data_IF_260421097423
#
_entry.id   IF_260421097423
#
_cell.length_a   1.000
_cell.length_b   1.000
_cell.length_c   1.000
_cell.angle_alpha   90.00
_cell.angle_beta   90.00
_cell.angle_gamma   90.00
#
_symmetry.space_group_name_H-M   'P 1'
#
loop_
_entity.id
_entity.type
_entity.pdbx_description
1 polymer ?
#
# COMPACT_ATOMS: atom_id res chain seq x y z
N UNK A 1 17.44 5.40 -6.91
CA UNK A 1 16.31 4.39 -7.18
C UNK A 1 16.42 3.34 -7.67
N UNK A 2 16.11 2.06 -8.04
CA UNK A 2 16.14 1.48 -8.91
C UNK A 2 14.98 0.27 -8.75
N UNK A 3 14.15 0.02 -9.83
CA UNK A 3 13.42 -1.08 -9.90
C UNK A 3 13.64 -2.67 -9.68
N UNK A 4 13.51 -3.56 -9.08
CA UNK A 4 13.16 -4.48 -8.97
C UNK A 4 12.98 -5.44 -9.72
N UNK A 5 13.39 -6.16 -10.47
CA UNK A 5 12.19 -7.02 -11.52
C UNK A 5 10.90 -7.86 -11.12
N UNK A 6 11.07 -7.87 -9.63
CA UNK A 6 9.61 -8.65 -8.86
C UNK A 6 9.16 -7.58 -8.05
N UNK A 7 8.93 -6.28 -8.70
CA UNK A 7 8.65 -5.11 -7.85
C UNK A 7 7.96 -3.81 -8.97
N UNK A 8 7.04 -3.74 -8.48
CA UNK A 8 6.06 -2.64 -9.74
C UNK A 8 6.86 -1.18 -8.50
N UNK A 9 6.97 -1.31 -7.35
CA UNK A 9 7.71 -0.24 -7.04
C UNK A 9 9.27 0.47 -6.50
N UNK A 10 9.62 0.87 -7.58
CA UNK A 10 10.62 1.59 -7.13
C UNK A 10 11.49 1.77 -5.40
N UNK A 11 12.44 0.57 -5.21
CA UNK A 11 12.34 0.49 -3.67
C UNK A 11 14.15 1.63 -3.32
N UNK A 12 14.20 2.44 -1.96
CA UNK A 12 14.59 3.27 -1.99
C UNK A 12 14.78 3.22 -0.18
N UNK A 13 15.87 3.33 0.41
CA UNK A 13 16.09 3.45 1.74
C UNK A 13 15.05 4.77 2.35
N UNK A 14 15.55 6.03 1.50
CA UNK A 14 14.52 7.30 1.48
C UNK A 14 13.23 6.96 1.78
N UNK A 15 12.78 6.21 0.51
CA UNK A 15 10.92 5.91 1.14
C UNK A 15 10.59 4.83 1.76
N UNK A 16 11.62 4.14 2.49
CA UNK A 16 11.38 3.12 3.53
C UNK A 16 11.19 4.38 4.92
N UNK A 17 12.12 4.97 4.77
CA UNK A 17 12.24 5.97 5.71
C UNK A 17 11.34 7.28 6.03
N UNK A 18 10.69 7.60 4.52
CA UNK A 18 9.41 8.43 4.51
C UNK A 18 8.43 7.65 5.07
N UNK A 19 7.94 6.81 4.54
CA UNK A 19 7.31 5.67 4.67
C UNK A 19 6.65 5.24 6.89
N UNK A 20 8.38 4.93 7.09
CA UNK A 20 8.28 4.61 8.54
C UNK A 20 7.62 6.08 9.47
N UNK A 21 8.03 7.29 9.01
CA UNK A 21 7.72 9.04 9.91
C UNK A 21 6.28 9.31 9.47
N UNK A 22 5.67 8.36 8.08
CA UNK A 22 4.28 9.37 7.88
C UNK A 22 3.55 8.00 8.26
N UNK A 23 3.56 6.87 8.58
CA UNK A 23 2.46 5.69 8.90
C UNK A 23 1.79 6.21 10.29
N UNK A 24 1.00 5.75 10.87
CA UNK A 24 0.96 6.16 12.41
C UNK A 24 1.91 4.61 13.42
N UNK A 25 2.46 5.26 13.93
CA UNK A 25 3.44 4.77 15.00
C UNK A 25 2.82 3.02 15.16
N UNK A 26 3.65 2.14 15.82
CA UNK A 26 2.86 0.86 16.40
C UNK A 26 2.24 1.14 18.04
N UNK A 27 0.98 0.69 18.31
CA UNK A 27 0.39 0.11 17.87
C UNK A 27 -0.85 -0.03 16.66
N UNK A 28 -0.85 1.03 16.05
CA UNK A 28 -2.05 1.40 15.42
C UNK A 28 -1.47 0.20 13.71
N UNK A 29 -2.38 -0.55 13.33
CA UNK A 29 -2.32 -1.19 12.21
C UNK A 29 -2.34 -0.32 11.22
N UNK A 30 -1.31 -0.75 10.15
CA UNK A 30 -1.17 -0.42 9.19
C UNK A 30 -1.51 -1.43 7.38
N UNK A 31 -2.22 -1.39 6.75
CA UNK A 31 -2.41 -2.00 5.66
C UNK A 31 -1.96 -1.74 4.32
N UNK A 32 -0.93 -2.33 3.82
CA UNK A 32 -0.41 -2.43 2.08
C UNK A 32 -1.74 -3.36 1.48
N UNK A 33 -2.07 -2.01 0.52
CA UNK A 33 -3.13 -2.84 -0.15
C UNK A 33 -2.06 -3.11 -1.54
N UNK A 34 -2.25 -4.35 -2.22
CA UNK A 34 -1.82 -4.57 -3.40
C UNK A 34 -0.40 -4.80 -3.45
N UNK A 35 0.62 -5.33 -2.09
CA UNK A 35 1.17 -6.10 -1.96
C UNK A 35 2.35 -6.34 -2.71
N UNK A 36 1.40 -7.12 -3.72
CA UNK A 36 2.23 -7.99 -5.35
C UNK A 36 3.43 -8.87 -4.30
N UNK A 37 4.42 -9.02 -4.93
CA UNK A 37 5.36 -10.16 -4.03
C UNK A 37 6.19 -9.36 -2.58
N UNK A 38 5.67 -8.63 -2.49
CA UNK A 38 5.87 -8.43 -0.86
C UNK A 38 7.16 -7.63 -1.02
N UNK A 39 7.86 -7.00 -1.83
CA UNK A 39 8.97 -6.57 -1.70
C UNK A 39 9.37 -5.30 -0.62
N UNK A 40 8.28 -4.32 -1.14
CA UNK A 40 8.15 -3.13 -0.06
C UNK A 40 8.01 -3.24 0.94
N UNK A 41 7.04 -4.17 1.41
CA UNK A 41 6.73 -4.14 2.53
C UNK A 41 7.43 -5.27 3.56
N UNK A 42 8.54 -6.10 2.94
CA UNK A 42 9.56 -7.26 3.76
C UNK A 42 10.71 -6.01 3.93
N UNK A 43 11.31 -5.27 3.43
CA UNK A 43 12.17 -4.54 3.62
C UNK A 43 11.88 -3.31 4.33
N UNK A 44 10.51 -2.91 3.93
CA UNK A 44 10.01 -2.10 5.80
C UNK A 44 10.25 -2.48 6.87
N UNK A 45 9.79 -3.85 6.62
CA UNK A 45 10.26 -4.45 8.68
C UNK A 45 11.30 -5.33 8.25
N UNK A 46 11.84 -5.41 7.70
CA UNK A 46 13.80 -5.42 7.87
C UNK A 46 14.22 -4.01 8.64
N UNK A 47 13.67 -3.33 8.01
CA UNK A 47 14.69 -1.95 8.22
C UNK A 47 13.94 -1.34 9.82
N UNK A 48 12.42 -1.34 9.83
CA UNK A 48 11.77 -1.23 11.08
C UNK A 48 11.59 -2.59 11.72
N UNK A 49 11.76 -3.34 12.22
CA UNK A 49 11.25 -4.28 12.71
C UNK A 49 10.16 -4.18 13.97
N UNK A 50 9.88 -2.91 14.69
CA UNK A 50 9.11 -2.61 15.68
C UNK A 50 8.01 -2.58 14.72
N UNK A 51 7.29 -2.51 13.42
CA UNK A 51 6.19 -2.73 12.92
C UNK A 51 5.52 -3.48 12.53
N UNK A 52 6.54 -4.97 12.64
CA UNK A 52 5.99 -6.45 12.53
C UNK A 52 4.54 -6.82 12.84
N UNK A 53 4.07 -6.04 13.98
CA UNK A 53 3.24 -6.72 14.44
C UNK A 53 2.58 -5.97 14.03
N UNK A 54 2.21 -4.51 13.48
CA UNK A 54 1.21 -3.81 12.82
C UNK A 54 1.08 -3.27 11.51
N UNK A 55 1.94 -4.22 10.58
CA UNK A 55 1.69 -3.86 9.14
C UNK A 55 2.07 -5.19 8.31
N UNK A 56 0.91 -4.90 8.01
CA UNK A 56 0.41 -6.26 6.73
C UNK A 56 0.16 -5.70 5.46
N UNK A 57 0.71 -7.04 4.30
CA UNK A 57 0.60 -6.54 3.31
C UNK A 57 -0.76 -7.93 2.38
N UNK A 58 -1.57 -6.85 1.94
CA UNK A 58 -3.10 -7.64 1.39
C UNK A 58 -2.87 -7.66 -0.35
N UNK A 59 -2.84 -9.31 -0.67
CA UNK A 59 -2.95 -9.43 -2.05
C UNK A 59 -4.07 -10.39 -2.31
N UNK A 60 -4.17 -10.03 -3.48
CA UNK A 60 -5.04 -11.47 -3.75
C UNK A 60 -4.88 -12.71 -3.89
N UNK A 61 -6.08 -13.65 -3.29
CA UNK A 61 -5.58 -15.37 -2.91
C UNK A 61 -5.54 -15.65 -4.39
N UNK A 62 -4.60 -17.34 -4.16
CA UNK A 62 -4.44 -17.75 -5.42
C UNK A 62 -5.74 -18.78 -5.80
N UNK A 63 -6.81 -18.67 -6.22
CA UNK A 63 -7.75 -18.89 -6.60
C UNK A 63 -7.97 -20.85 -6.59
N UNK A 64 -8.86 -21.07 -6.21
CA UNK A 64 -8.86 -23.24 -5.91
C UNK A 64 -8.61 -23.60 -7.02
N UNK A 65 -8.79 -23.23 -8.11
CA UNK A 65 -8.63 -23.28 -9.75
C UNK A 65 -7.13 -23.62 -9.89
N UNK A 66 -6.58 -22.66 -9.18
CA UNK A 66 -4.83 -22.01 -9.34
C UNK A 66 -3.97 -22.70 -8.33
N UNK A 67 -4.32 -23.96 -7.68
CA UNK A 67 -3.84 -24.13 -6.52
C UNK A 67 -2.09 -25.06 -7.19
N UNK A 68 -1.83 -25.21 -8.46
CA UNK A 68 -0.07 -25.14 -8.75
C UNK A 68 0.28 -24.06 -8.86
N UNK A 69 -0.12 -22.71 -8.81
CA UNK A 69 0.37 -21.59 -9.00
C UNK A 69 1.26 -21.10 -7.45
N UNK A 70 2.29 -20.37 -7.74
CA UNK A 70 3.16 -20.06 -6.36
C UNK A 70 2.36 -18.97 -6.10
N UNK A 71 2.14 -18.30 -4.96
CA UNK A 71 1.58 -17.37 -4.01
C UNK A 71 2.72 -15.94 -4.74
N UNK A 72 1.79 -15.04 -5.16
CA UNK A 72 2.66 -13.94 -5.39
C UNK A 72 3.57 -13.42 -4.33
N UNK A 73 2.98 -12.90 -3.73
CA UNK A 73 3.85 -12.59 -2.00
C UNK A 73 4.87 -13.62 -1.95
N UNK A 74 6.16 -13.40 -2.14
CA UNK A 74 7.43 -14.19 -1.94
C UNK A 74 8.63 -13.64 -0.66
N UNK A 75 8.05 -12.35 -0.73
CA UNK A 75 9.32 -12.15 0.20
C UNK A 75 8.95 -11.81 1.55
N UNK A 76 7.29 -11.76 1.91
CA UNK A 76 6.69 -11.07 2.77
C UNK A 76 6.54 -12.35 3.47
N UNK A 77 6.73 -12.32 4.68
CA UNK A 77 6.29 -13.46 5.59
C UNK A 77 4.90 -13.55 5.58
N UNK A 78 4.43 -14.92 5.88
CA UNK A 78 3.02 -15.37 6.31
C UNK A 78 2.37 -14.75 7.12
N UNK A 79 2.70 -14.46 8.22
CA UNK A 79 1.85 -14.20 9.33
C UNK A 79 1.74 -12.35 8.88
N UNK A 80 2.64 -11.79 7.75
CA UNK A 80 2.48 -10.79 7.98
C UNK A 80 1.83 -10.54 6.67
N UNK A 81 1.44 -11.67 5.64
CA UNK A 81 0.09 -11.69 4.51
C UNK A 81 -1.07 -11.51 5.18
N UNK A 82 -1.60 -10.91 4.44
CA UNK A 82 -3.15 -11.11 4.16
C UNK A 82 -3.83 -10.90 2.61
N UNK A 83 -4.79 -11.62 2.53
CA UNK A 83 -5.86 -12.12 1.59
C UNK A 83 -6.85 -11.97 1.06
N UNK A 84 -7.48 -11.26 -0.34
CA UNK A 84 -8.55 -10.66 -0.50
C UNK A 84 -8.96 -11.89 -1.71
N UNK A 85 -10.41 -11.88 -1.77
CA UNK A 85 -11.37 -12.75 -2.87
C UNK A 85 -11.14 -12.10 -4.12
N UNK A 86 -10.19 -12.02 -4.83
CA UNK A 86 -9.59 -11.12 -6.11
C UNK A 86 -9.79 -9.45 -6.23
N UNK A 87 -9.41 -8.99 -7.08
CA UNK A 87 -8.71 -7.97 -7.32
C UNK A 87 -10.00 -6.30 -6.99
N UNK A 88 -11.26 -6.72 -6.57
CA UNK A 88 -11.96 -5.96 -6.58
C UNK A 88 -12.09 -5.73 -5.20
N UNK A 89 -12.07 -6.79 -4.31
CA UNK A 89 -12.58 -7.11 -2.96
C UNK A 89 -11.64 -5.88 -1.97
N UNK A 90 -12.44 -5.69 -1.17
CA UNK A 90 -11.93 -5.07 0.18
C UNK A 90 -11.76 -6.18 1.21
N UNK A 91 -10.28 -5.86 1.91
CA UNK A 91 -10.42 -6.72 3.17
C UNK A 91 -11.41 -6.46 4.27
N UNK A 92 -11.52 -7.44 5.44
CA UNK A 92 -12.68 -7.73 6.21
C UNK A 92 -12.58 -6.25 6.70
N UNK A 93 -13.97 -5.95 7.16
CA UNK A 93 -14.22 -4.40 8.01
C UNK A 93 -13.53 -4.29 9.31
N UNK A 94 -14.05 -5.14 10.12
CA UNK A 94 -13.03 -5.18 11.53
C UNK A 94 -11.40 -5.09 11.52
N UNK A 95 -10.96 -5.18 10.20
CA UNK A 95 -9.49 -5.39 9.95
C UNK A 95 -9.47 -4.17 9.85
N UNK A 96 -10.10 -3.46 8.37
CA UNK A 96 -10.10 -2.35 8.03
C UNK A 96 -10.51 -1.13 8.98
N UNK A 97 -11.21 -1.04 10.19
CA UNK A 97 -11.83 -0.46 10.90
C UNK A 97 -10.65 -0.37 12.00
N UNK A 98 -9.65 -0.95 12.30
CA UNK A 98 -8.30 -0.98 13.23
C UNK A 98 -7.74 -0.14 12.46
N UNK A 99 -7.06 0.10 10.92
CA UNK A 99 -6.35 0.15 10.19
C UNK A 99 -6.08 1.87 10.57
N UNK A 100 -5.24 2.44 11.15
CA UNK A 100 -4.90 3.97 10.94
C UNK A 100 -4.06 4.51 10.22
N UNK A 101 -3.54 3.85 9.27
CA UNK A 101 -3.14 3.69 8.08
C UNK A 101 -3.50 3.00 6.77
N UNK A 102 -3.87 3.38 5.53
CA UNK A 102 -3.47 2.75 4.29
C UNK A 102 -2.45 3.17 3.37
N UNK A 103 -1.78 1.79 2.83
CA UNK A 103 -0.93 1.99 1.53
C UNK A 103 -1.02 1.63 0.51
N UNK A 104 -1.09 2.19 -0.60
CA UNK A 104 -1.65 1.69 -2.13
C UNK A 104 -0.49 1.81 -2.94
N UNK A 105 -0.11 0.58 -3.40
CA UNK A 105 0.88 0.22 -4.19
C UNK A 105 0.75 -0.08 -5.53
N UNK A 106 0.57 0.64 -6.42
CA UNK A 106 0.64 0.29 -8.20
C UNK A 106 -0.79 -0.57 -8.46
N UNK A 107 -2.05 0.35 -7.68
CA UNK A 107 -3.14 -0.12 -7.81
C UNK A 107 -3.55 -0.21 -9.11
N UNK A 108 -4.73 -1.37 -9.82
CA UNK A 108 -4.81 -1.29 -11.07
C UNK A 108 -5.57 -0.55 -11.57
N UNK A 109 -6.82 0.23 -10.51
CA UNK A 109 -8.00 0.42 -11.00
C UNK A 109 -8.46 1.69 -9.89
N UNK A 110 -8.47 2.84 -9.96
CA UNK A 110 -9.22 3.80 -9.18
C UNK A 110 -10.35 3.23 -8.08
N UNK A 111 -11.25 2.70 -8.87
CA UNK A 111 -12.16 2.07 -8.26
C UNK A 111 -11.75 1.41 -6.79
N UNK A 112 -11.00 0.41 -6.69
CA UNK A 112 -10.73 -0.21 -5.53
C UNK A 112 -10.50 0.89 -4.44
N UNK A 113 -9.40 1.98 -4.88
CA UNK A 113 -8.91 2.79 -3.84
C UNK A 113 -10.29 3.23 -3.49
N UNK A 114 -11.72 3.80 -4.13
CA UNK A 114 -12.41 4.37 -3.66
C UNK A 114 -13.90 3.07 -2.82
N UNK A 115 -13.20 1.79 -2.77
CA UNK A 115 -14.12 0.94 -2.20
C UNK A 115 -13.73 0.82 -0.65
N UNK A 116 -12.04 1.03 -0.47
CA UNK A 116 -11.65 1.10 0.55
C UNK A 116 -11.60 2.45 1.80
N UNK A 117 -11.74 3.81 0.78
CA UNK A 117 -11.79 5.17 1.39
C UNK A 117 -13.11 5.06 1.74
N UNK A 118 -14.35 5.03 0.98
CA UNK A 118 -16.08 4.52 1.46
C UNK A 118 -16.09 4.10 2.89
N UNK A 119 -15.68 2.91 3.35
CA UNK A 119 -15.69 2.11 3.99
C UNK A 119 -14.51 2.57 5.46
N UNK A 120 -13.62 3.22 4.93
CA UNK A 120 -12.28 3.64 5.72
C UNK A 120 -12.41 4.82 6.46
N UNK A 121 -11.80 4.76 7.75
CA UNK A 121 -12.37 6.39 8.57
C UNK A 121 -11.01 6.53 9.15
N UNK A 122 -9.61 6.27 8.85
CA UNK A 122 -8.52 6.40 9.64
C UNK A 122 -7.94 7.30 9.07
N UNK A 123 -6.89 7.59 9.09
CA UNK A 123 -5.89 9.38 9.11
C UNK A 123 -5.08 9.09 8.11
N UNK A 124 -3.99 8.02 7.88
CA UNK A 124 -3.15 8.72 6.72
C UNK A 124 -3.05 7.13 5.59
N UNK A 125 -3.43 8.18 4.09
CA UNK A 125 -2.95 7.38 2.75
C UNK A 125 -1.74 7.53 2.24
N UNK A 126 -1.42 6.76 1.60
CA UNK A 126 -0.51 7.10 0.81
C UNK A 126 -0.60 6.23 0.17
N UNK A 127 -0.45 6.48 -1.28
CA UNK A 127 -0.48 6.37 -2.75
C UNK A 127 1.17 6.32 -3.46
N UNK A 128 1.52 4.99 -4.15
CA UNK A 128 2.63 4.62 -4.22
C UNK A 128 2.21 4.27 -6.31
N UNK A 129 2.78 5.03 -6.67
CA UNK A 129 2.31 4.93 -8.84
C UNK A 129 2.96 5.67 -9.43
N UNK A 130 2.97 4.89 -10.75
CA UNK A 130 3.07 6.72 -11.71
C UNK A 130 2.88 7.82 -11.83
N UNK A 131 3.22 8.83 -11.79
CA UNK A 131 2.67 10.00 -11.80
C UNK A 131 1.69 10.48 -13.04
N UNK A 132 2.04 9.61 -14.39
CA UNK A 132 1.13 9.72 -15.37
C UNK A 132 -0.70 9.72 -14.58
N UNK A 133 -0.81 8.32 -13.94
CA UNK A 133 -2.13 7.90 -13.56
C UNK A 133 -2.47 8.83 -12.19
N UNK A 134 -2.04 10.32 -11.87
CA UNK A 134 -2.61 10.49 -10.91
C UNK A 134 -3.85 11.43 -11.24
N UNK A 135 -3.99 11.93 -12.25
CA UNK A 135 -5.30 12.57 -12.63
C UNK A 135 -6.42 11.42 -12.73
N UNK A 136 -5.81 9.95 -12.82
CA UNK A 136 -7.02 9.05 -12.63
C UNK A 136 -7.23 8.37 -11.02
N UNK A 137 -6.45 8.57 -10.42
CA UNK A 137 -6.19 8.23 -9.11
C UNK A 137 -6.57 9.02 -7.84
N UNK A 138 -6.18 10.38 -8.16
CA UNK A 138 -6.10 11.46 -7.28
C UNK A 138 -7.67 12.20 -6.78
N UNK A 139 -8.87 12.19 -7.68
CA UNK A 139 -9.97 12.45 -7.60
C UNK A 139 -10.73 11.20 -6.55
N UNK A 140 -10.23 10.31 -6.35
CA UNK A 140 -10.56 8.94 -5.21
C UNK A 140 -10.02 9.60 -3.67
N UNK A 141 -8.94 9.89 -3.73
CA UNK A 141 -8.23 10.53 -2.43
C UNK A 141 -8.47 11.88 -2.32
N UNK A 142 -8.93 12.46 -3.00
CA UNK A 142 -9.70 13.91 -2.41
C UNK A 142 -10.87 13.96 -2.31
N UNK A 143 -11.55 12.90 -2.64
CA UNK A 143 -13.25 12.94 -2.10
C UNK A 143 -12.94 12.50 -0.67
N UNK A 144 -12.17 11.35 -0.27
CA UNK A 144 -11.82 11.36 0.81
C UNK A 144 -10.98 12.79 1.77
N UNK A 145 -10.16 13.42 1.32
CA UNK A 145 -9.40 14.45 1.90
C UNK A 145 -10.32 15.09 2.16
N UNK A 146 -11.65 15.50 1.96
CA UNK A 146 -12.00 16.98 1.39
C UNK A 146 -11.70 17.77 0.44
N UNK A 147 -11.49 17.43 -0.50
CA UNK A 147 -11.04 17.89 -1.93
C UNK A 147 -9.68 18.63 -1.12
N UNK A 148 -9.05 18.42 -0.25
CA UNK A 148 -7.68 18.72 -0.51
C UNK A 148 -6.56 17.72 -1.03
N UNK A 149 -6.01 18.05 -2.24
CA UNK A 149 -4.76 17.60 -2.99
C UNK A 149 -3.88 17.03 -2.01
N UNK A 150 -2.97 15.57 -2.44
CA UNK A 150 -2.17 14.69 -1.96
C UNK A 150 -0.78 15.70 -1.87
N UNK A 151 0.69 15.53 -1.13
CA UNK A 151 1.35 16.04 -1.80
C UNK A 151 2.67 15.43 -1.87
N UNK A 152 3.17 15.30 -3.60
CA UNK A 152 4.08 13.76 -3.67
C UNK A 152 5.32 14.26 -2.80
N UNK A 153 5.37 13.59 -2.16
CA UNK A 153 6.99 13.23 -1.26
C UNK A 153 8.18 12.41 -2.05
N UNK A 154 7.78 11.70 -2.58
CA UNK A 154 8.37 10.59 -3.03
C UNK A 154 9.39 11.07 -4.66
N UNK A 155 9.58 12.74 -4.24
CA UNK A 155 11.00 13.40 -5.40
C UNK A 155 12.47 12.82 -4.65
N UNK A 156 13.09 11.79 -5.59
CA UNK A 156 14.52 11.27 -5.28
C UNK A 156 14.25 10.85 -4.38
N UNK A 157 13.59 9.66 -3.86
CA UNK A 157 13.01 8.41 -3.14
C UNK A 157 12.86 7.44 -3.96
N UNK A 158 11.78 7.79 -5.22
CA UNK A 158 11.16 6.93 -6.08
C UNK A 158 12.00 7.33 -7.49
N UNK A 159 11.81 6.54 -8.46
CA UNK A 159 12.15 6.29 -9.93
C UNK A 159 11.24 7.54 -10.83
N UNK A 160 11.69 8.30 -11.59
CA UNK A 160 11.48 9.68 -12.13
C UNK A 160 9.68 9.77 -12.63
N UNK A 161 9.12 8.65 -12.97
CA UNK A 161 8.15 8.12 -13.57
C UNK A 161 7.34 7.68 -11.96
N UNK A 162 7.39 7.59 -11.03
CA UNK A 162 6.71 7.33 -9.84
C UNK A 162 6.63 8.31 -8.92
N UNK A 163 5.76 8.83 -8.17
CA UNK A 163 5.63 9.14 -6.78
C UNK A 163 4.74 8.64 -5.74
N UNK A 164 4.88 9.52 -4.92
CA UNK A 164 4.36 9.04 -3.36
C UNK A 164 2.99 10.88 -2.47
N UNK A 165 2.19 9.93 -3.13
CA UNK A 165 1.33 11.22 -2.68
C UNK A 165 0.69 10.82 -1.28
N UNK A 166 1.24 11.54 -0.49
CA UNK A 166 0.16 11.85 0.95
C UNK A 166 -1.21 12.27 1.26
N UNK A 167 -1.88 12.08 2.08
CA UNK A 167 -2.86 12.56 1.99
C UNK A 167 -3.26 12.10 3.80
N UNK A 168 -3.69 12.91 4.20
CA UNK A 168 -4.29 12.94 6.06
C UNK A 168 -5.17 13.99 5.79
N UNK A 169 -6.23 13.39 7.39
CA UNK A 169 -7.24 14.03 7.97
C UNK A 169 -6.89 14.02 9.74
#
# INVERSE_FOLDING_TARGET
PTRHPLSCCSVSLPLLSLLNSLLPPPPALTLSIGSGPGLLEALLLQHYPARSGSFYGVEVAVSAAQQNQKPVNVFLPEQNTLTVNGTWAVIDEGLLNEAGGLVFVYQRQPSLVRAYLEKWKGEVVIWIGPRADLEEFGPAFEQWNGEKKGEDMGAGMVDEGEGVWVYRR
#
